data_IF_011669464658
#
_entry.id   IF_011669464658
#
_cell.length_a   1.000
_cell.length_b   1.000
_cell.length_c   1.000
_cell.angle_alpha   90.00
_cell.angle_beta   90.00
_cell.angle_gamma   90.00
#
_symmetry.space_group_name_H-M   'P 1'
#
loop_
_entity.id
_entity.type
_entity.pdbx_description
1 polymer ?
#
# COMPACT_ATOMS: atom_id res chain seq x y z
N UNK A 1 -25.30 19.44 2.96
CA UNK A 1 -26.13 20.17 1.98
C UNK A 1 -26.15 20.67 0.65
N UNK A 2 -25.57 21.54 0.23
CA UNK A 2 -24.95 21.54 -0.98
C UNK A 2 -24.21 20.34 -2.00
N UNK A 3 -24.20 19.45 -1.49
CA UNK A 3 -23.70 18.23 -2.11
C UNK A 3 -24.83 17.01 -2.83
N UNK A 4 -26.08 17.17 -1.84
CA UNK A 4 -27.28 16.23 -2.34
C UNK A 4 -28.12 17.05 -3.36
N UNK A 5 -28.06 18.38 -3.32
CA UNK A 5 -28.31 19.12 -4.58
C UNK A 5 -28.27 18.77 -5.52
N UNK A 6 -26.85 18.61 -5.79
CA UNK A 6 -25.91 18.35 -7.16
C UNK A 6 -26.45 17.10 -7.96
N UNK A 7 -26.69 15.68 -6.63
CA UNK A 7 -27.13 14.10 -7.23
C UNK A 7 -28.57 14.57 -7.68
N UNK A 8 -29.73 15.89 -6.79
CA UNK A 8 -30.82 15.56 -7.59
C UNK A 8 -31.10 16.40 -9.08
N UNK A 9 -30.27 16.97 -9.03
CA UNK A 9 -30.23 17.81 -10.21
C UNK A 9 -29.97 17.20 -11.50
N UNK A 10 -28.84 16.01 -11.21
CA UNK A 10 -28.17 14.65 -12.35
C UNK A 10 -29.36 13.94 -12.47
N UNK A 11 -30.06 13.76 -11.13
CA UNK A 11 -30.97 12.63 -11.50
C UNK A 11 -32.36 13.43 -12.53
N UNK A 12 -32.58 15.06 -12.05
CA UNK A 12 -33.89 15.12 -12.77
C UNK A 12 -33.56 15.44 -14.19
N UNK A 13 -31.76 15.57 -14.34
CA UNK A 13 -31.53 16.05 -15.74
C UNK A 13 -31.47 14.31 -16.61
N UNK A 14 -31.15 13.39 -16.04
CA UNK A 14 -31.23 12.24 -16.28
C UNK A 14 -32.80 11.52 -16.62
N UNK A 15 -33.50 11.92 -15.78
CA UNK A 15 -35.08 11.52 -16.26
C UNK A 15 -35.32 12.48 -17.25
N UNK A 16 -35.38 13.79 -17.63
CA UNK A 16 -35.86 14.67 -18.67
C UNK A 16 -34.65 13.94 -20.19
N UNK A 17 -33.98 13.29 -20.24
CA UNK A 17 -33.49 12.17 -20.72
C UNK A 17 -34.24 11.13 -21.33
N UNK A 18 -34.67 10.38 -20.49
CA UNK A 18 -35.30 9.41 -20.75
C UNK A 18 -36.63 10.00 -21.04
N UNK A 19 -37.59 10.68 -20.81
CA UNK A 19 -38.84 11.47 -21.69
C UNK A 19 -38.64 11.64 -22.73
N UNK A 20 -37.47 12.41 -23.33
CA UNK A 20 -37.45 13.16 -24.68
C UNK A 20 -37.26 12.02 -25.88
N UNK A 21 -37.01 10.71 -25.07
CA UNK A 21 -36.44 9.91 -26.22
C UNK A 21 -37.34 8.53 -26.32
N UNK A 22 -38.85 9.09 -25.52
CA UNK A 22 -39.75 7.88 -25.45
C UNK A 22 -40.55 8.47 -26.71
N UNK A 23 -40.59 9.02 -27.80
CA UNK A 23 -41.17 9.73 -28.83
C UNK A 23 -40.84 9.43 -30.38
N UNK A 24 -39.58 8.66 -30.36
CA UNK A 24 -39.53 7.92 -31.88
C UNK A 24 -38.76 6.86 -31.48
N UNK A 25 -39.28 6.07 -31.78
CA UNK A 25 -38.39 4.42 -32.30
C UNK A 25 -39.17 3.58 -32.76
N UNK A 26 -40.36 3.42 -33.70
CA UNK A 26 -40.89 1.98 -34.21
C UNK A 26 -39.93 1.60 -34.27
N UNK A 27 -39.74 -0.24 -33.93
CA UNK A 27 -39.34 -1.26 -34.04
C UNK A 27 -38.35 -1.85 -32.87
N UNK A 28 -37.36 -1.35 -32.01
CA UNK A 28 -36.84 -1.68 -31.45
C UNK A 28 -36.48 -1.64 -29.84
N UNK A 29 -36.28 -2.25 -29.05
CA UNK A 29 -36.13 -1.64 -27.73
C UNK A 29 -34.82 -1.02 -27.39
N UNK A 30 -34.51 0.36 -27.14
CA UNK A 30 -33.36 0.96 -26.82
C UNK A 30 -32.92 1.16 -25.29
N UNK A 31 -33.62 0.38 -24.21
CA UNK A 31 -33.27 0.03 -22.99
C UNK A 31 -33.16 -0.99 -22.33
N UNK A 32 -31.81 -1.36 -21.82
CA UNK A 32 -31.87 -2.50 -20.99
C UNK A 32 -31.10 -2.36 -19.67
N UNK A 33 -31.56 -3.62 -19.19
CA UNK A 33 -30.98 -3.27 -17.33
C UNK A 33 -30.41 -4.84 -17.04
N UNK A 34 -29.67 -4.95 -16.19
CA UNK A 34 -28.94 -6.77 -16.19
C UNK A 34 -28.48 -6.55 -14.78
N UNK A 35 -28.73 -7.44 -13.31
CA UNK A 35 -28.83 -7.21 -12.47
C UNK A 35 -27.63 -8.99 -12.44
N UNK A 36 -26.46 -8.84 -11.72
CA UNK A 36 -25.81 -10.63 -11.49
C UNK A 36 -24.64 -10.58 -10.32
N UNK A 37 -23.62 -11.50 -10.92
CA UNK A 37 -23.24 -11.61 -10.30
C UNK A 37 -21.60 -11.19 -10.88
N UNK A 38 -20.65 -10.78 -10.76
CA UNK A 38 -19.58 -10.42 -10.80
C UNK A 38 -18.57 -10.88 -10.14
N UNK A 39 -17.76 -11.50 -10.94
CA UNK A 39 -16.63 -12.27 -9.94
C UNK A 39 -14.89 -11.45 -10.98
N UNK A 40 -13.97 -10.71 -9.97
CA UNK A 40 -13.13 -9.82 -9.97
C UNK A 40 -11.86 -10.60 -9.89
N UNK A 41 -11.12 -10.68 -10.88
CA UNK A 41 -9.54 -11.65 -10.50
C UNK A 41 -8.94 -10.94 -10.90
N UNK A 42 -7.55 -10.26 -10.25
CA UNK A 42 -6.55 -9.72 -10.21
C UNK A 42 -5.49 -10.77 -10.93
N UNK A 43 -4.62 -9.87 -12.01
CA UNK A 43 -3.50 -11.28 -13.06
C UNK A 43 -1.84 -9.81 -13.07
N UNK A 44 -2.27 -9.42 -11.69
CA UNK A 44 -0.94 -8.47 -11.61
C UNK A 44 -0.14 -8.49 -10.46
N UNK A 45 1.03 -8.58 -10.74
CA UNK A 45 2.35 -8.86 -9.00
C UNK A 45 2.65 -7.94 -8.86
N UNK A 46 3.41 -8.32 -7.41
CA UNK A 46 3.56 -7.49 -6.38
C UNK A 46 4.80 -6.85 -6.93
N UNK A 47 4.62 -5.41 -6.96
CA UNK A 47 5.74 -4.17 -7.55
C UNK A 47 6.51 -3.71 -6.09
N UNK A 48 7.75 -3.60 -6.15
CA UNK A 48 8.29 -3.62 -4.94
C UNK A 48 8.03 -1.86 -4.43
N UNK A 49 8.41 -1.84 -3.19
CA UNK A 49 8.35 -0.46 -2.20
C UNK A 49 9.56 0.45 -2.73
N UNK A 50 9.25 1.82 -2.91
CA UNK A 50 10.22 2.69 -2.54
C UNK A 50 10.01 3.51 -1.52
N UNK A 51 11.12 3.48 -0.90
CA UNK A 51 11.09 4.11 0.76
C UNK A 51 12.01 5.08 1.23
N UNK A 52 11.72 6.24 1.53
CA UNK A 52 12.36 7.35 1.90
C UNK A 52 11.90 7.65 3.34
N UNK A 53 13.11 8.36 4.07
CA UNK A 53 12.76 8.46 5.48
C UNK A 53 13.02 9.98 5.42
N UNK A 54 12.85 10.77 7.01
CA UNK A 54 13.64 11.88 7.47
C UNK A 54 15.36 11.81 7.84
N UNK A 55 15.44 10.66 7.67
CA UNK A 55 16.76 10.75 7.80
C UNK A 55 17.64 10.89 6.36
N UNK A 56 18.52 11.82 6.53
CA UNK A 56 19.45 12.37 5.30
C UNK A 56 20.77 11.17 5.58
N UNK A 57 21.69 10.92 4.63
CA UNK A 57 22.43 10.36 4.11
C UNK A 57 23.49 11.33 5.51
N UNK A 58 24.33 10.77 6.18
CA UNK A 58 25.57 11.59 6.68
C UNK A 58 24.79 11.91 8.17
N UNK A 59 23.58 11.59 8.98
CA UNK A 59 22.98 12.19 9.51
C UNK A 59 23.86 11.80 10.97
N UNK A 60 24.18 13.02 11.90
CA UNK A 60 25.10 13.32 12.95
C UNK A 60 23.70 13.15 13.97
N UNK A 61 24.04 11.93 14.63
CA UNK A 61 23.22 11.67 16.19
C UNK A 61 23.71 11.45 17.16
N UNK A 62 23.54 11.59 18.49
CA UNK A 62 23.94 11.08 19.75
C UNK A 62 23.17 9.66 19.80
N UNK A 63 24.86 8.60 20.23
CA UNK A 63 24.25 7.35 20.45
C UNK A 63 22.83 7.27 21.59
N UNK A 64 23.48 7.86 22.85
CA UNK A 64 22.79 7.66 23.93
C UNK A 64 22.94 6.29 24.36
N UNK A 65 21.71 5.99 25.26
CA UNK A 65 21.84 4.54 26.02
C UNK A 65 21.69 3.44 24.77
N UNK A 66 22.31 2.64 24.67
CA UNK A 66 22.45 1.47 24.39
C UNK A 66 22.81 0.30 24.57
N UNK A 67 22.44 -1.12 24.31
CA UNK A 67 22.91 -2.13 25.13
C UNK A 67 24.10 -2.51 24.75
N UNK A 68 25.24 -3.18 25.19
CA UNK A 68 26.70 -4.05 24.35
C UNK A 68 26.50 -4.83 23.63
N UNK A 69 24.69 -5.53 23.79
CA UNK A 69 24.06 -6.85 22.74
C UNK A 69 23.97 -6.27 21.47
N UNK A 70 23.34 -5.10 21.88
CA UNK A 70 22.72 -4.36 20.33
C UNK A 70 23.85 -3.70 19.63
N UNK A 71 25.25 -3.10 20.27
CA UNK A 71 26.58 -3.19 19.53
C UNK A 71 26.87 -4.39 19.21
N UNK A 72 27.48 -5.08 19.28
CA UNK A 72 27.94 -6.44 18.93
C UNK A 72 27.26 -6.75 17.68
N UNK A 73 25.62 -7.40 17.74
CA UNK A 73 25.10 -7.56 16.76
C UNK A 73 24.60 -6.73 15.88
N UNK A 74 25.55 -5.95 15.85
CA UNK A 74 25.33 -4.75 14.55
C UNK A 74 27.08 -4.40 13.94
N UNK A 75 28.12 -5.08 14.47
CA UNK A 75 29.01 -4.53 13.55
C UNK A 75 28.89 -5.30 12.84
N UNK A 76 30.15 -4.15 11.79
CA UNK A 76 30.16 -4.45 10.41
C UNK A 76 31.49 -5.72 10.07
N UNK A 77 30.93 -6.99 9.90
CA UNK A 77 31.86 -7.93 9.96
C UNK A 77 32.85 -7.74 8.51
N UNK A 78 32.61 -7.26 7.54
CA UNK A 78 33.65 -6.75 6.21
C UNK A 78 34.67 -5.48 6.99
N UNK A 79 34.31 -4.61 7.92
CA UNK A 79 35.07 -3.92 8.16
C UNK A 79 35.98 -4.20 9.59
N UNK A 80 35.63 -5.47 10.06
CA UNK A 80 36.26 -5.62 11.75
C UNK A 80 37.90 -4.90 11.67
N UNK A 81 38.27 -6.00 10.45
CA UNK A 81 39.93 -5.26 10.50
C UNK A 81 40.15 -3.98 10.02
N UNK A 82 39.22 -2.82 10.03
CA UNK A 82 39.54 -1.50 10.14
C UNK A 82 39.01 -1.00 11.77
N UNK A 83 38.64 -2.03 12.49
CA UNK A 83 38.48 -1.67 14.33
C UNK A 83 39.48 -1.93 14.85
N UNK A 84 39.74 -1.05 16.02
CA UNK A 84 40.70 -1.54 17.15
C UNK A 84 40.39 -2.68 17.54
N UNK A 85 41.39 -3.45 17.79
CA UNK A 85 41.09 -5.13 17.63
C UNK A 85 40.84 -4.80 19.70
N UNK A 86 41.27 -4.37 20.29
CA UNK A 86 41.09 -4.80 21.73
C UNK A 86 39.89 -3.61 21.39
N UNK A 87 39.33 -2.87 21.69
CA UNK A 87 37.39 -2.23 21.32
C UNK A 87 36.90 -3.47 20.42
N UNK A 88 37.22 -4.14 19.78
CA UNK A 88 36.38 -5.36 19.31
C UNK A 88 36.52 -6.51 20.10
N UNK A 89 37.48 -6.99 21.00
CA UNK A 89 37.63 -7.87 21.94
C UNK A 89 37.00 -7.51 22.96
N UNK A 90 36.58 -6.05 23.18
CA UNK A 90 36.00 -5.88 24.54
C UNK A 90 34.22 -5.42 23.89
N UNK A 91 34.13 -5.30 22.87
CA UNK A 91 32.54 -4.82 22.67
C UNK A 91 31.74 -6.35 22.25
N UNK A 92 32.86 -7.51 22.25
CA UNK A 92 31.86 -8.89 22.15
C UNK A 92 32.68 -9.82 23.20
N UNK A 93 32.55 -9.14 23.90
CA UNK A 93 33.05 -9.91 25.48
C UNK A 93 31.95 -9.95 26.15
N UNK A 94 31.02 -11.17 26.13
CA UNK A 94 29.79 -11.28 26.79
C UNK A 94 29.94 -12.10 28.12
N UNK A 95 29.42 -11.27 29.44
CA UNK A 95 30.07 -12.11 30.79
C UNK A 95 28.72 -13.37 30.84
N UNK A 96 29.55 -14.39 30.95
CA UNK A 96 28.98 -16.10 30.56
C UNK A 96 27.52 -15.84 31.73
N UNK A 97 28.15 -15.11 33.07
CA UNK A 97 26.86 -15.16 34.08
C UNK A 97 25.54 -14.63 34.40
N UNK A 98 25.64 -13.10 33.82
CA UNK A 98 25.28 -11.64 33.79
C UNK A 98 24.20 -11.88 32.35
N UNK A 99 24.87 -12.35 31.11
CA UNK A 99 24.79 -12.06 29.81
C UNK A 99 25.02 -10.74 29.35
N UNK A 100 25.17 -9.88 30.40
CA UNK A 100 25.96 -8.27 29.87
C UNK A 100 27.10 -8.59 29.35
N UNK A 101 27.53 -7.00 28.72
CA UNK A 101 28.88 -6.70 27.92
C UNK A 101 29.63 -5.78 28.68
N UNK A 102 30.80 -5.48 28.89
CA UNK A 102 31.33 -4.03 29.27
C UNK A 102 31.13 -2.94 29.51
N UNK A 103 30.39 -2.63 28.05
CA UNK A 103 29.52 -1.50 27.99
C UNK A 103 28.81 -1.00 28.92
N UNK A 104 27.83 -2.28 28.76
CA UNK A 104 26.24 -2.10 29.75
C UNK A 104 26.84 -1.57 31.13
N UNK A 105 27.93 -2.10 31.62
CA UNK A 105 28.43 -2.18 33.40
C UNK A 105 28.84 -0.59 33.25
N UNK A 106 29.45 -0.27 32.57
CA UNK A 106 29.95 1.26 32.16
C UNK A 106 28.71 2.19 32.09
N UNK A 107 28.15 2.02 31.30
CA UNK A 107 26.55 2.79 31.48
C UNK A 107 25.57 3.08 32.62
N UNK A 108 25.53 1.45 33.60
CA UNK A 108 25.00 1.53 34.67
C UNK A 108 25.42 2.37 35.62
N UNK A 109 27.03 3.04 35.89
CA UNK A 109 26.89 4.08 36.02
C UNK A 109 27.27 5.39 36.20
N UNK A 110 27.19 5.66 34.65
CA UNK A 110 26.61 6.99 34.65
C UNK A 110 25.70 7.93 35.15
N UNK A 111 24.47 7.00 35.35
CA UNK A 111 23.49 8.17 36.25
C UNK A 111 24.23 8.84 37.22
N UNK A 112 25.00 8.45 38.18
CA UNK A 112 26.17 8.56 39.34
C UNK A 112 27.10 9.53 38.89
N UNK A 113 27.50 9.94 37.62
CA UNK A 113 28.80 10.89 37.42
C UNK A 113 28.33 11.96 37.76
N UNK A 114 29.41 13.20 38.10
CA UNK A 114 29.12 14.66 38.16
C UNK A 114 28.27 14.85 36.77
N UNK A 115 28.27 14.62 35.56
CA UNK A 115 27.50 14.74 34.77
C UNK A 115 27.31 14.46 33.75
N UNK A 116 26.19 13.38 34.14
CA UNK A 116 25.46 12.34 33.10
C UNK A 116 25.54 12.12 31.58
N UNK A 117 25.48 13.20 31.25
CA UNK A 117 24.96 13.70 30.01
C UNK A 117 26.07 13.23 29.21
N UNK A 118 27.35 14.42 29.47
CA UNK A 118 29.04 13.96 28.87
C UNK A 118 29.37 12.82 29.30
N UNK A 119 29.33 12.44 30.19
CA UNK A 119 29.71 10.68 30.64
C UNK A 119 29.03 9.95 29.62
N UNK A 120 28.04 10.01 29.23
CA UNK A 120 27.14 9.44 28.30
C UNK A 120 27.80 9.51 26.57
N UNK A 121 27.68 10.80 26.00
CA UNK A 121 28.18 11.03 24.95
C UNK A 121 30.12 10.49 24.51
N UNK A 122 31.00 11.20 26.10
CA UNK A 122 31.61 10.30 25.53
C UNK A 122 31.57 8.85 25.87
N UNK A 123 31.09 8.18 26.50
CA UNK A 123 31.03 6.54 26.19
C UNK A 123 30.34 6.20 25.12
N UNK A 124 29.49 6.97 24.79
CA UNK A 124 29.14 6.17 23.20
C UNK A 124 28.83 6.43 22.04
N UNK A 125 29.41 7.81 22.49
CA UNK A 125 30.00 9.26 21.20
C UNK A 125 28.59 9.64 20.17
N UNK A 126 28.63 10.17 18.94
CA UNK A 126 28.32 10.46 17.66
C UNK A 126 28.38 9.50 16.93
N UNK A 127 27.14 8.93 16.52
CA UNK A 127 27.37 8.20 15.26
C UNK A 127 26.67 9.28 14.06
N UNK A 128 27.35 8.89 13.04
CA UNK A 128 27.05 9.45 11.38
C UNK A 128 26.44 7.94 10.87
N UNK A 129 25.11 8.24 10.63
CA UNK A 129 24.47 7.60 10.06
C UNK A 129 23.73 7.22 8.63
N UNK A 130 23.68 6.39 7.96
CA UNK A 130 23.58 5.92 6.46
C UNK A 130 22.74 5.21 6.43
N UNK A 131 22.51 5.40 5.08
CA UNK A 131 21.72 4.03 4.04
C UNK A 131 20.03 4.50 4.71
N UNK A 132 19.55 5.33 5.25
CA UNK A 132 18.19 5.37 6.12
C UNK A 132 17.54 6.36 4.80
N UNK A 133 18.18 7.11 4.01
CA UNK A 133 17.48 8.53 3.17
C UNK A 133 16.41 8.20 2.02
N UNK A 134 17.01 6.82 1.63
CA UNK A 134 15.62 6.09 0.30
C UNK A 134 16.38 4.38 0.08
N UNK A 135 15.54 3.85 -0.28
CA UNK A 135 16.10 2.62 -0.80
C UNK A 135 14.66 1.42 -1.50
N UNK A 136 15.17 0.61 -2.39
CA UNK A 136 14.03 0.06 -2.62
C UNK A 136 13.72 -1.35 -1.86
N UNK A 137 12.77 -1.76 -1.79
CA UNK A 137 12.38 -3.08 -0.87
C UNK A 137 11.73 -3.79 -1.70
N UNK A 138 12.14 -4.96 -2.20
CA UNK A 138 11.78 -6.09 -3.02
C UNK A 138 10.51 -6.68 -2.26
N UNK A 139 9.29 -6.70 -2.35
CA UNK A 139 8.35 -6.59 -1.32
C UNK A 139 7.59 -5.87 -1.68
N UNK A 140 5.78 -6.28 -1.67
CA UNK A 140 4.82 -5.50 -2.71
C UNK A 140 3.09 -6.32 -1.83
N UNK A 141 2.47 -5.83 -2.74
CA UNK A 141 0.86 -5.87 -2.58
C UNK A 141 0.31 -6.67 -3.31
N UNK A 142 -0.27 -7.93 -3.76
CA UNK A 142 -1.23 -8.27 -4.74
C UNK A 142 -2.91 -8.16 -4.60
N UNK A 143 -4.19 -8.37 -5.17
CA UNK A 143 -5.06 -8.00 -4.93
C UNK A 143 -5.77 -8.98 -5.11
N UNK A 144 -6.65 -9.49 -3.81
CA UNK A 144 -6.86 -10.93 -3.94
C UNK A 144 -8.24 -10.93 -4.59
N UNK A 145 -9.06 -11.69 -5.24
CA UNK A 145 -10.21 -11.81 -6.04
C UNK A 145 -11.06 -11.52 -4.94
N UNK A 146 -12.52 -11.14 -5.70
CA UNK A 146 -13.04 -10.72 -5.22
C UNK A 146 -14.69 -10.79 -5.79
N UNK A 147 -15.87 -10.81 -5.00
CA UNK A 147 -16.99 -11.28 -5.23
C UNK A 147 -18.13 -10.34 -5.28
N UNK A 148 -18.53 -9.48 -6.00
CA UNK A 148 -19.83 -8.29 -6.22
C UNK A 148 -20.85 -8.55 -6.46
N UNK A 149 -22.15 -8.13 -6.23
CA UNK A 149 -23.11 -7.48 -7.48
C UNK A 149 -22.84 -6.34 -8.58
N UNK A 150 -23.16 -6.90 -9.57
CA UNK A 150 -22.70 -5.88 -10.73
C UNK A 150 -24.23 -5.35 -11.48
N UNK A 151 -24.25 -4.31 -12.00
CA UNK A 151 -25.50 -3.68 -12.67
C UNK A 151 -24.90 -3.05 -14.09
N UNK A 152 -25.51 -3.55 -15.08
CA UNK A 152 -25.45 -3.21 -16.09
C UNK A 152 -26.25 -2.27 -17.21
N UNK A 153 -26.17 -1.22 -17.36
CA UNK A 153 -27.20 -0.31 -17.96
C UNK A 153 -26.64 -0.38 -19.35
N UNK A 154 -27.63 -0.52 -20.25
CA UNK A 154 -27.38 -0.52 -22.01
C UNK A 154 -28.37 0.17 -22.47
N UNK A 155 -27.81 1.45 -23.27
CA UNK A 155 -28.66 2.51 -24.61
C UNK A 155 -28.03 1.61 -25.54
N UNK A 156 -28.95 1.34 -26.19
CA UNK A 156 -28.87 0.69 -27.83
C UNK A 156 -29.33 1.71 -28.68
N UNK A 157 -28.24 2.25 -29.36
CA UNK A 157 -28.49 2.88 -30.79
C UNK A 157 -29.03 3.00 -31.90
N UNK A 158 -28.67 1.58 -31.86
CA UNK A 158 -29.22 0.41 -33.16
C UNK A 158 -29.41 -1.02 -32.60
N UNK A 159 -29.65 -1.76 -33.61
CA UNK A 159 -29.77 -3.13 -33.25
C UNK A 159 -28.54 -3.61 -33.05
N UNK A 160 -27.29 -3.35 -33.95
CA UNK A 160 -26.01 -3.99 -33.79
C UNK A 160 -24.93 -3.00 -32.32
N UNK A 161 -25.26 -2.01 -32.09
CA UNK A 161 -25.00 -0.93 -31.32
C UNK A 161 -24.74 -0.56 -30.11
N UNK A 162 -24.51 -0.52 -29.18
CA UNK A 162 -25.13 -0.21 -27.48
C UNK A 162 -24.08 0.40 -26.63
N UNK A 163 -24.25 1.52 -26.10
CA UNK A 163 -23.30 2.30 -25.21
C UNK A 163 -23.90 1.44 -23.59
N UNK A 164 -22.86 0.78 -22.82
CA UNK A 164 -22.81 0.02 -21.70
C UNK A 164 -22.17 0.64 -20.98
N UNK A 165 -23.20 1.13 -19.65
CA UNK A 165 -22.85 1.40 -18.29
C UNK A 165 -22.24 0.38 -16.83
N UNK A 166 -21.62 -0.07 -16.86
CA UNK A 166 -21.49 -0.83 -16.10
C UNK A 166 -20.73 -0.61 -14.40
N UNK A 167 -21.40 -0.90 -13.55
CA UNK A 167 -21.50 -0.21 -12.06
C UNK A 167 -21.87 -1.34 -11.51
N UNK A 168 -21.88 -1.72 -9.92
CA UNK A 168 -22.53 -2.79 -8.95
C UNK A 168 -22.16 -1.79 -7.41
N UNK A 169 -22.24 -2.59 -6.45
CA UNK A 169 -22.32 -2.50 -4.88
C UNK A 169 -20.39 -2.41 -5.07
N UNK A 170 -19.66 -1.71 -4.74
CA UNK A 170 -18.65 -1.25 -4.29
C UNK A 170 -18.01 -2.55 -3.84
N UNK A 171 -16.96 -3.28 -3.56
CA UNK A 171 -16.33 -4.16 -3.02
C UNK A 171 -15.65 -3.89 -1.85
N UNK A 172 -15.27 -4.07 -0.82
CA UNK A 172 -13.84 -3.99 0.20
C UNK A 172 -12.89 -5.62 -0.51
N UNK A 173 -11.80 -4.58 -0.99
CA UNK A 173 -11.00 -5.32 -1.48
C UNK A 173 -9.79 -5.88 -0.52
N UNK A 174 -9.26 -6.95 -0.29
CA UNK A 174 -7.88 -7.21 0.81
C UNK A 174 -6.66 -7.01 -0.38
N UNK A 175 -5.83 -6.75 0.01
CA UNK A 175 -4.56 -6.55 -0.78
C UNK A 175 -3.44 -7.68 0.19
N UNK A 176 -3.28 -8.68 -0.58
CA UNK A 176 -1.92 -9.60 -0.09
C UNK A 176 -0.95 -9.28 -0.01
N UNK A 177 -0.39 -9.17 1.02
CA UNK A 177 0.97 -8.56 1.37
C UNK A 177 2.15 -9.81 0.86
N UNK A 178 3.47 -9.31 0.43
CA UNK A 178 4.52 -10.90 -0.20
C UNK A 178 5.43 -10.02 0.21
N UNK A 179 6.45 -10.98 0.43
CA UNK A 179 8.02 -10.35 0.52
C UNK A 179 7.80 -9.34 2.66
N UNK A 180 9.40 -9.29 2.57
CA UNK A 180 10.10 -8.67 3.66
C UNK A 180 10.27 -7.38 3.86
N UNK A 181 10.02 -6.35 4.42
CA UNK A 181 10.98 -5.18 4.17
C UNK A 181 11.95 -5.18 5.08
N UNK A 182 13.18 -4.89 4.57
CA UNK A 182 14.19 -4.36 5.33
C UNK A 182 14.35 -2.82 5.27
N UNK A 183 15.71 -2.36 6.34
CA UNK A 183 16.11 -1.00 6.10
C UNK A 183 17.52 -1.41 6.27
N UNK A 184 18.36 -0.88 5.32
CA UNK A 184 19.93 -0.87 5.09
C UNK A 184 20.48 -0.25 6.05
N UNK A 185 20.58 -0.19 7.44
CA UNK A 185 21.24 0.67 7.93
C UNK A 185 22.57 0.36 8.11
N UNK A 186 23.41 1.50 7.85
CA UNK A 186 24.63 1.32 8.97
C UNK A 186 24.95 2.79 9.17
N UNK A 187 26.35 2.92 10.27
CA UNK A 187 26.68 3.85 10.82
C UNK A 187 27.98 3.62 11.08
N UNK A 188 28.48 4.80 11.35
CA UNK A 188 30.15 4.71 12.08
C UNK A 188 29.65 5.70 13.28
N UNK A 189 30.54 5.52 14.47
CA UNK A 189 30.59 5.79 15.64
C UNK A 189 31.60 6.20 16.00
N UNK A 190 32.29 6.89 16.95
CA UNK A 190 33.25 7.43 18.03
C UNK A 190 33.04 7.13 19.46
N UNK A 191 33.36 5.47 20.01
CA UNK A 191 33.13 5.53 21.59
C UNK A 191 34.57 6.22 22.28
N UNK A 192 34.06 6.04 23.17
CA UNK A 192 34.93 6.91 24.26
C UNK A 192 35.99 7.67 23.80
N UNK A 193 35.11 9.20 23.49
CA UNK A 193 35.96 10.09 22.99
C UNK A 193 36.44 9.72 21.56
N UNK A 194 36.74 8.57 21.03
CA UNK A 194 36.98 8.55 19.43
C UNK A 194 38.75 7.61 20.23
N UNK A 195 39.30 7.59 20.80
CA UNK A 195 40.15 7.17 22.04
C UNK A 195 40.80 6.09 21.15
N UNK A 196 39.99 5.00 20.60
CA UNK A 196 39.48 3.56 20.56
C UNK A 196 39.38 3.91 18.53
N UNK A 197 38.90 5.20 18.17
CA UNK A 197 38.94 5.05 17.12
C UNK A 197 37.34 4.95 16.22
N UNK A 198 37.35 4.20 15.08
CA UNK A 198 36.46 4.25 14.58
C UNK A 198 35.39 3.18 14.88
N UNK A 199 33.96 2.81 15.37
CA UNK A 199 33.45 1.41 15.14
C UNK A 199 32.16 2.05 13.83
N UNK A 200 32.50 0.09 13.02
CA UNK A 200 31.27 0.50 12.11
C UNK A 200 30.41 -0.34 12.62
N UNK A 201 29.07 -0.24 11.95
CA UNK A 201 27.87 -0.71 12.20
C UNK A 201 27.08 -0.91 10.78
N UNK A 202 26.85 -1.71 10.51
CA UNK A 202 25.77 -2.04 9.56
C UNK A 202 24.98 -3.89 9.51
N UNK A 203 23.68 -3.25 9.73
CA UNK A 203 22.97 -4.39 9.36
C UNK A 203 21.47 -4.17 8.72
N UNK A 204 20.97 -4.97 8.31
CA UNK A 204 19.28 -4.84 7.04
C UNK A 204 18.34 -4.99 8.32
N UNK A 205 17.72 -4.10 8.77
CA UNK A 205 16.98 -4.33 10.13
C UNK A 205 15.52 -4.23 9.57
N UNK A 206 14.80 -5.65 9.68
CA UNK A 206 13.21 -6.11 9.20
C UNK A 206 12.99 -4.78 10.39
N UNK A 207 11.48 -4.33 9.21
CA UNK A 207 10.75 -3.32 9.26
C UNK A 207 9.33 -4.17 9.30
N UNK A 208 8.96 -4.64 8.50
CA UNK A 208 7.68 -5.26 8.24
C UNK A 208 8.13 -7.18 7.64
N UNK A 209 7.34 -8.18 8.10
CA UNK A 209 7.09 -9.42 7.55
C UNK A 209 5.95 -9.21 6.52
N UNK A 210 5.70 -8.83 5.76
CA UNK A 210 4.27 -9.21 5.07
C UNK A 210 3.34 -10.24 4.38
N UNK A 211 3.98 -11.27 4.73
CA UNK A 211 3.94 -12.90 4.07
C UNK A 211 3.00 -13.49 5.65
N UNK A 212 3.16 -12.85 6.87
CA UNK A 212 2.85 -13.60 7.58
C UNK A 212 1.53 -12.92 8.29
N UNK A 213 1.31 -12.08 7.33
CA UNK A 213 -0.56 -11.40 7.90
C UNK A 213 -1.06 -12.19 6.75
N UNK A 214 -2.20 -12.59 7.21
CA UNK A 214 -3.39 -12.88 5.74
C UNK A 214 -3.76 -11.87 4.84
N UNK A 215 -3.77 -10.66 4.96
CA UNK A 215 -3.76 -9.45 4.15
C UNK A 215 -2.84 -8.29 4.57
N UNK A 216 -2.03 -7.70 3.47
CA UNK A 216 -1.22 -6.18 5.04
C UNK A 216 -2.51 -4.70 4.86
N UNK A 217 -3.64 -4.71 3.89
CA UNK A 217 -3.96 -3.90 3.84
C UNK A 217 -5.72 -4.20 2.77
N UNK A 218 -6.51 -3.75 3.17
CA UNK A 218 -7.56 -3.53 2.68
C UNK A 218 -8.27 -2.22 1.89
N UNK A 219 -9.38 -2.10 1.12
CA UNK A 219 -9.88 -0.89 0.48
C UNK A 219 -11.17 -1.02 0.01
N UNK A 220 -12.03 0.09 -0.05
CA UNK A 220 -13.13 0.06 -0.78
C UNK A 220 -13.39 0.20 -2.56
N UNK A 221 -13.45 -0.29 -3.34
CA UNK A 221 -13.20 -0.24 -4.19
C UNK A 221 -14.89 0.26 -5.80
N UNK A 222 -14.22 1.31 -6.12
CA UNK A 222 -15.48 2.15 -7.35
C UNK A 222 -14.75 2.03 -8.59
N UNK A 223 -15.62 0.71 -8.82
CA UNK A 223 -14.63 1.06 -10.86
C UNK A 223 -15.51 0.64 -11.93
N UNK A 224 -16.04 1.95 -11.95
CA UNK A 224 -17.38 2.27 -13.09
C UNK A 224 -16.61 2.13 -14.42
N UNK A 225 -17.46 1.67 -15.14
CA UNK A 225 -17.03 1.45 -16.55
C UNK A 225 -17.80 2.04 -17.86
N UNK A 226 -17.73 2.77 -18.92
CA UNK A 226 -18.30 2.71 -19.81
C UNK A 226 -17.69 2.37 -20.82
N UNK A 227 -18.38 1.77 -21.95
CA UNK A 227 -18.60 1.12 -23.40
C UNK A 227 -19.36 0.84 -24.12
N UNK A 228 -18.88 1.28 -25.57
CA UNK A 228 -19.50 0.55 -26.60
C UNK A 228 -19.55 -0.81 -27.07
N UNK A 229 -20.46 -1.23 -27.11
CA UNK A 229 -20.54 -2.31 -27.40
C UNK A 229 -21.16 -2.69 -28.55
N UNK A 230 -20.89 -3.44 -29.79
CA UNK A 230 -21.29 -4.43 -30.93
C UNK A 230 -21.68 -5.54 -30.69
N UNK A 231 -22.90 -5.90 -31.05
CA UNK A 231 -23.70 -7.19 -31.06
C UNK A 231 -24.06 -7.79 -32.35
N UNK A 232 -23.68 -9.39 -32.44
CA UNK A 232 -23.64 -9.80 -33.47
C UNK A 232 -25.13 -10.47 -33.70
N UNK A 233 -25.67 -11.04 -34.82
CA UNK A 233 -27.47 -11.26 -34.74
C UNK A 233 -28.22 -9.83 -34.35
N UNK A 234 -29.05 -10.14 -34.57
CA UNK A 234 -30.96 -9.12 -34.64
C UNK A 234 -31.42 -9.41 -33.73
N UNK A 235 -32.01 -8.38 -32.81
CA UNK A 235 -32.93 -8.53 -32.06
C UNK A 235 -34.40 -9.08 -32.38
N UNK A 236 -34.48 -10.18 -31.69
CA UNK A 236 -35.89 -10.48 -32.05
C UNK A 236 -36.19 -12.16 -32.89
N UNK A 237 -35.29 -11.43 -33.39
CA UNK A 237 -34.56 -13.05 -34.60
C UNK A 237 -33.74 -13.91 -34.00
N UNK A 238 -32.40 -14.14 -33.38
CA UNK A 238 -31.89 -14.74 -32.76
C UNK A 238 -31.82 -14.50 -31.40
N UNK A 239 -32.11 -15.82 -31.04
CA UNK A 239 -32.14 -15.83 -29.74
C UNK A 239 -30.64 -15.23 -28.43
N UNK A 240 -29.77 -16.33 -29.18
CA UNK A 240 -28.43 -15.67 -28.45
C UNK A 240 -27.92 -15.02 -29.64
N UNK A 241 -27.20 -14.03 -28.82
CA UNK A 241 -26.45 -12.67 -29.35
C UNK A 241 -25.37 -12.53 -28.48
N UNK A 242 -23.85 -12.81 -29.63
CA UNK A 242 -22.56 -12.71 -28.95
C UNK A 242 -22.16 -11.39 -29.39
N UNK A 243 -21.23 -10.70 -28.62
CA UNK A 243 -21.44 -9.18 -28.44
C UNK A 243 -19.69 -9.18 -28.69
N UNK A 244 -19.01 -7.61 -28.43
CA UNK A 244 -17.66 -7.51 -28.28
C UNK A 244 -17.96 -5.77 -27.80
N UNK A 245 -17.16 -5.56 -26.75
CA UNK A 245 -17.03 -4.37 -25.82
C UNK A 245 -15.63 -3.68 -26.12
N UNK A 246 -15.68 -2.27 -26.09
CA UNK A 246 -14.46 -1.29 -26.04
C UNK A 246 -14.53 -0.26 -25.37
N UNK A 247 -14.07 0.24 -24.44
CA UNK A 247 -14.34 1.22 -23.74
C UNK A 247 -13.28 2.09 -22.52
N UNK A 248 -13.69 2.05 -21.11
CA UNK A 248 -12.97 3.08 -20.09
C UNK A 248 -13.68 2.64 -18.66
N UNK A 249 -12.33 2.42 -18.15
CA UNK A 249 -13.13 1.84 -16.59
C UNK A 249 -12.35 3.17 -15.61
N UNK A 250 -12.81 3.90 -14.81
CA UNK A 250 -12.52 4.79 -13.75
C UNK A 250 -12.45 3.67 -12.54
N UNK A 251 -10.87 3.62 -11.76
CA UNK A 251 -10.94 3.18 -10.97
C UNK A 251 -10.64 4.54 -9.34
N UNK A 252 -11.31 3.87 -8.58
CA UNK A 252 -10.86 5.24 -6.98
C UNK A 252 -11.36 3.88 -6.07
N UNK A 253 -10.28 4.84 -5.40
CA UNK A 253 -10.35 3.71 -4.05
C UNK A 253 -10.49 4.23 -2.79
N UNK A 254 -11.12 4.31 -1.76
CA UNK A 254 -11.57 4.80 -0.21
C UNK A 254 -11.45 3.84 1.05
N UNK A 255 -11.75 4.36 1.85
CA UNK A 255 -11.91 3.53 3.47
C UNK A 255 -10.39 2.60 3.19
N UNK A 256 -9.65 3.08 2.81
CA UNK A 256 -8.37 2.61 3.28
C UNK A 256 -7.33 1.70 4.58
N UNK A 257 -7.31 0.96 4.60
CA UNK A 257 -7.34 0.19 5.89
C UNK A 257 -5.65 -0.70 6.38
N UNK A 258 -5.08 -0.36 7.13
CA UNK A 258 -3.84 -1.12 6.87
C UNK A 258 -4.11 -2.45 8.34
N UNK A 259 -3.44 -3.32 7.89
CA UNK A 259 -3.66 -4.45 9.21
C UNK A 259 -3.08 -3.72 10.30
N UNK A 260 -3.36 -4.62 11.49
CA UNK A 260 -3.25 -3.68 13.01
C UNK A 260 -1.61 -4.54 12.93
N UNK A 261 -1.08 -5.54 12.16
CA UNK A 261 0.32 -5.92 12.67
C UNK A 261 1.29 -4.95 11.86
N UNK A 262 0.97 -5.00 9.94
CA UNK A 262 1.57 -3.96 9.61
C UNK A 262 1.82 -2.33 10.34
N UNK A 263 0.68 -1.88 10.36
CA UNK A 263 0.46 -0.27 11.47
C UNK A 263 1.55 -0.18 12.51
N UNK A 264 1.36 -1.15 13.59
CA UNK A 264 2.11 -1.65 14.76
C UNK A 264 3.77 -1.91 13.91
N UNK A 265 3.94 -2.82 13.57
CA UNK A 265 5.35 -2.80 12.80
C UNK A 265 5.62 -1.13 11.91
N UNK A 266 5.14 -0.57 11.56
CA UNK A 266 5.17 0.49 10.85
C UNK A 266 5.21 1.92 11.69
N UNK A 267 4.56 1.63 13.17
CA UNK A 267 4.73 2.55 14.74
C UNK A 267 5.97 2.41 14.86
N UNK A 268 6.57 1.45 15.41
CA UNK A 268 7.69 0.99 15.50
C UNK A 268 9.19 1.77 14.91
N UNK A 269 9.09 1.36 13.61
CA UNK A 269 9.71 1.98 12.50
C UNK A 269 9.34 3.46 12.60
N UNK A 270 8.53 4.10 13.09
CA UNK A 270 8.24 5.78 13.00
C UNK A 270 9.05 5.86 14.18
N UNK A 271 9.10 5.25 15.41
CA UNK A 271 10.02 5.39 17.16
C UNK A 271 10.95 5.29 16.56
N UNK A 272 11.73 4.22 15.51
CA UNK A 272 13.22 4.16 15.44
C UNK A 272 13.95 5.70 14.89
N UNK A 273 13.26 6.11 13.68
CA UNK A 273 13.36 7.43 12.96
C UNK A 273 13.41 8.56 13.96
N UNK A 274 12.29 8.63 14.94
CA UNK A 274 12.58 9.82 15.46
C UNK A 274 13.45 9.54 16.59
N UNK A 275 13.67 8.85 17.33
CA UNK A 275 14.75 8.44 17.99
C UNK A 275 16.70 9.03 17.07
N UNK A 276 16.28 8.79 16.27
CA UNK A 276 17.63 9.45 15.59
C UNK A 276 17.00 10.70 15.24
N UNK A 277 16.35 11.44 15.20
CA UNK A 277 15.98 13.16 15.14
C UNK A 277 16.18 13.38 17.27
N UNK A 278 15.44 12.59 17.74
CA UNK A 278 15.73 13.02 19.31
C UNK A 278 17.06 12.93 19.92
N UNK A 279 18.14 12.89 18.90
CA UNK A 279 19.65 12.45 19.37
C UNK A 279 20.08 10.77 19.90
N UNK A 280 19.12 10.13 20.35
CA UNK A 280 18.68 9.06 20.89
C UNK A 280 18.94 7.70 19.82
N UNK A 281 19.80 7.86 19.15
CA UNK A 281 20.58 6.28 17.91
C UNK A 281 20.35 5.45 18.49
N UNK A 282 21.05 5.01 19.71
CA UNK A 282 21.12 3.74 20.61
C UNK A 282 19.65 3.12 20.63
N UNK A 283 18.76 3.83 20.82
CA UNK A 283 17.67 4.03 21.31
C UNK A 283 16.67 3.24 19.79
N UNK A 284 16.72 4.23 18.78
CA UNK A 284 16.54 3.75 17.95
C UNK A 284 16.70 2.55 16.87
N UNK A 285 17.98 1.74 17.02
CA UNK A 285 19.05 0.69 16.64
C UNK A 285 18.11 -0.19 17.57
N UNK A 286 17.84 -0.42 19.27
CA UNK A 286 17.16 -1.54 19.69
C UNK A 286 15.36 -0.84 19.76
N UNK A 287 14.81 -0.34 18.73
CA UNK A 287 13.91 -0.54 18.95
C UNK A 287 12.28 0.27 20.12
N UNK A 288 13.19 0.90 21.00
CA UNK A 288 12.68 1.89 21.48
C UNK A 288 11.69 2.85 21.45
N UNK A 289 10.15 3.29 22.24
CA UNK A 289 9.59 3.89 21.56
C UNK A 289 10.08 5.23 22.06
N UNK A 290 9.84 6.20 20.73
CA UNK A 290 10.33 7.76 21.26
C UNK A 290 9.26 8.54 22.12
N UNK A 291 9.80 9.60 22.43
CA UNK A 291 8.27 10.58 22.36
C UNK A 291 7.40 11.17 21.53
N UNK A 292 7.62 11.05 20.70
CA UNK A 292 6.95 11.01 19.44
C UNK A 292 5.74 9.95 19.57
N UNK A 293 4.28 10.93 19.15
CA UNK A 293 3.27 10.01 18.49
C UNK A 293 3.12 9.49 17.42
N UNK A 294 2.94 8.56 16.72
CA UNK A 294 3.42 8.04 15.44
C UNK A 294 2.07 7.78 15.22
N UNK A 295 1.33 8.07 13.71
CA UNK A 295 0.50 8.16 12.78
C UNK A 295 0.69 7.25 11.88
N UNK A 296 -0.24 6.20 11.12
CA UNK A 296 0.55 5.81 9.90
C UNK A 296 -1.12 6.05 9.11
N UNK A 297 -0.74 6.58 7.30
CA UNK A 297 -1.31 7.25 6.18
C UNK A 297 -1.37 6.64 5.39
N UNK A 298 -2.50 5.99 4.98
CA UNK A 298 -2.54 5.16 3.04
C UNK A 298 -3.62 5.78 2.60
N UNK A 299 -2.99 6.04 1.55
CA UNK A 299 -3.70 6.96 0.04
C UNK A 299 -3.32 5.72 -1.00
N UNK A 300 -4.63 5.83 -2.19
CA UNK A 300 -3.89 5.15 -3.57
C UNK A 300 -4.62 6.30 -4.25
N UNK A 301 -3.46 6.18 -5.60
CA UNK A 301 -4.50 7.37 -6.55
C UNK A 301 -5.61 6.81 -7.32
N UNK A 302 -5.80 7.50 -8.20
CA UNK A 302 -7.18 7.30 -9.28
C UNK A 302 -6.48 7.14 -10.50
N UNK A 303 -7.08 5.64 -11.03
CA UNK A 303 -6.71 5.73 -12.23
C UNK A 303 -7.18 5.41 -13.56
N UNK A 304 -7.17 5.64 -14.37
CA UNK A 304 -7.68 5.31 -15.93
C UNK A 304 -7.72 4.32 -17.33
N UNK A 305 -8.35 3.02 -17.36
CA UNK A 305 -8.14 1.79 -17.71
C UNK A 305 -8.62 1.69 -18.85
N UNK A 306 -8.06 1.49 -20.15
CA UNK A 306 -9.02 0.74 -20.86
C UNK A 306 -9.19 -0.66 -20.77
N UNK A 307 -10.42 -0.50 -21.08
CA UNK A 307 -11.67 -2.06 -21.02
C UNK A 307 -11.73 -2.54 -22.08
N UNK A 308 -12.09 -4.32 -22.58
CA UNK A 308 -12.31 -4.36 -23.49
C UNK A 308 -12.97 -6.01 -22.78
N UNK A 309 -14.64 -6.42 -23.32
CA UNK A 309 -15.38 -6.99 -23.06
C UNK A 309 -15.40 -8.31 -24.15
N UNK A 310 -15.84 -9.53 -23.98
CA UNK A 310 -16.65 -10.28 -24.59
C UNK A 310 -17.59 -10.98 -24.24
N UNK A 311 -18.53 -11.20 -24.70
CA UNK A 311 -19.91 -12.11 -24.08
C UNK A 311 -20.60 -12.10 -24.74
N UNK A 312 -22.09 -12.63 -24.53
CA UNK A 312 -23.60 -13.20 -24.97
C UNK A 312 -24.39 -12.79 -24.21
N UNK A 313 -25.41 -12.42 -25.00
CA UNK A 313 -26.85 -12.57 -23.92
C UNK A 313 -27.83 -13.12 -25.14
N UNK A 314 -28.62 -14.14 -23.95
CA UNK A 314 -29.57 -15.29 -24.54
C UNK A 314 -31.39 -14.96 -23.89
N UNK A 315 -31.76 -14.46 -24.84
CA UNK A 315 -33.57 -13.86 -24.63
C UNK A 315 -34.03 -15.19 -24.70
N UNK A 316 -34.52 -15.62 -23.94
CA UNK A 316 -35.42 -16.59 -23.03
C UNK A 316 -36.66 -16.12 -23.16
N UNK A 317 -37.28 -14.92 -22.99
CA UNK A 317 -38.43 -14.79 -23.31
C UNK A 317 -38.28 -12.80 -24.20
N UNK A 318 -39.79 -12.49 -24.93
CA UNK A 318 -39.72 -11.39 -25.29
C UNK A 318 -38.68 -10.12 -24.74
N UNK A 319 -38.88 -9.76 -23.35
CA UNK A 319 -38.06 -8.76 -22.80
C UNK A 319 -37.42 -9.25 -21.66
N UNK A 320 -37.31 -10.46 -21.70
CA UNK A 320 -35.92 -11.22 -20.60
C UNK A 320 -35.15 -12.06 -21.24
N UNK A 321 -33.59 -11.30 -21.16
CA UNK A 321 -32.60 -12.48 -21.16
C UNK A 321 -31.71 -12.90 -20.14
N UNK A 322 -31.01 -13.54 -20.58
CA UNK A 322 -29.42 -13.93 -19.63
C UNK A 322 -28.24 -13.49 -20.53
N UNK A 323 -27.23 -13.04 -19.48
CA UNK A 323 -25.85 -12.15 -20.08
C UNK A 323 -24.95 -12.99 -19.37
N UNK A 324 -23.57 -13.41 -20.06
CA UNK A 324 -22.62 -13.70 -19.88
C UNK A 324 -21.38 -12.61 -20.60
N UNK A 325 -20.41 -12.60 -19.54
CA UNK A 325 -19.03 -11.70 -20.60
C UNK A 325 -17.94 -11.71 -19.84
N UNK A 326 -17.14 -11.85 -20.59
CA UNK A 326 -15.42 -11.56 -19.44
C UNK A 326 -15.05 -10.56 -19.97
N UNK A 327 -14.28 -9.55 -19.29
CA UNK A 327 -13.69 -8.61 -19.50
C UNK A 327 -12.34 -8.53 -18.97
N UNK A 328 -11.59 -7.42 -19.90
CA UNK A 328 -10.00 -7.50 -19.24
C UNK A 328 -9.36 -5.94 -19.32
N UNK A 329 -9.11 -5.46 -18.15
CA UNK A 329 -8.66 -4.14 -18.59
C UNK A 329 -7.17 -4.16 -17.94
N UNK A 330 -6.36 -2.70 -18.25
CA UNK A 330 -4.92 -2.81 -18.26
C UNK A 330 -4.92 -1.62 -17.08
N UNK A 331 -4.93 -1.73 -15.82
CA UNK A 331 -5.25 -0.68 -14.98
C UNK A 331 -3.86 -1.01 -13.45
N UNK A 332 -3.45 0.20 -13.90
CA UNK A 332 -2.22 0.21 -12.53
C UNK A 332 -2.84 1.51 -11.90
N UNK A 333 -2.34 1.77 -10.30
CA UNK A 333 -2.42 2.61 -9.62
C UNK A 333 -1.08 2.61 -8.73
N UNK A 334 -0.83 3.88 -7.85
CA UNK A 334 0.02 3.96 -6.95
C UNK A 334 -0.70 3.86 -5.65
N UNK A 335 -0.39 3.14 -4.55
CA UNK A 335 -0.64 3.27 -3.33
C UNK A 335 0.77 4.13 -2.86
N UNK A 336 0.83 5.02 -1.58
CA UNK A 336 1.21 5.61 -0.61
C UNK A 336 1.25 5.27 0.77
N UNK A 337 2.25 5.64 1.53
CA UNK A 337 1.80 4.81 3.20
C UNK A 337 2.47 6.08 3.61
N UNK A 338 2.77 6.67 4.72
CA UNK A 338 3.39 7.60 5.70
C UNK A 338 3.35 7.51 7.08
N UNK A 339 4.62 7.52 7.43
CA UNK A 339 4.43 7.51 9.26
C UNK A 339 4.81 9.10 9.72
N UNK A 340 3.84 9.29 10.46
CA UNK A 340 4.01 11.07 10.47
C UNK A 340 3.84 10.86 12.09
N UNK A 341 5.07 11.76 12.72
CA UNK A 341 4.71 12.24 14.08
C UNK A 341 3.66 13.51 14.31
N UNK A 342 2.42 13.19 15.31
CA UNK A 342 1.37 13.86 14.93
C UNK A 342 1.79 15.04 16.39
N UNK A 343 3.21 15.12 17.43
CA UNK A 343 3.53 16.12 17.91
C UNK A 343 3.90 17.15 17.05
N UNK A 344 4.63 16.78 15.64
CA UNK A 344 5.42 17.85 15.16
C UNK A 344 5.05 18.31 13.70
N UNK A 345 4.03 17.20 13.44
CA UNK A 345 3.71 17.22 11.92
C UNK A 345 4.53 16.39 11.16
N UNK A 346 5.80 16.35 11.66
CA UNK A 346 6.80 15.89 10.48
C UNK A 346 6.52 14.78 9.73
N UNK A 347 6.77 14.72 8.65
CA UNK A 347 6.57 12.68 7.98
C UNK A 347 7.95 12.48 8.13
N UNK A 348 8.33 11.13 8.53
CA UNK A 348 8.63 10.49 9.14
C UNK A 348 9.31 9.56 7.88
N UNK A 349 8.52 8.79 7.72
CA UNK A 349 8.49 7.67 6.74
C UNK A 349 7.42 8.19 5.41
N UNK A 350 8.38 7.75 4.07
CA UNK A 350 7.07 7.80 3.03
C UNK A 350 7.67 6.44 1.81
N UNK A 351 6.37 5.69 1.79
CA UNK A 351 6.49 4.63 1.39
C UNK A 351 5.52 4.92 -0.16
N UNK A 352 6.09 4.22 -1.37
CA UNK A 352 5.26 4.42 -2.37
C UNK A 352 5.82 3.04 -3.67
N UNK A 353 4.57 2.56 -3.99
CA UNK A 353 4.13 1.25 -4.72
C UNK A 353 3.60 1.22 -5.78
N UNK A 354 3.69 0.40 -6.30
CA UNK A 354 2.15 0.57 -7.88
C UNK A 354 1.96 -0.79 -7.53
N UNK A 355 0.67 -0.66 -7.61
CA UNK A 355 -0.53 -1.87 -7.52
C UNK A 355 -0.87 -2.14 -9.22
N UNK A 356 -0.68 -3.18 -9.42
CA UNK A 356 -0.88 -3.81 -10.64
C UNK A 356 -2.13 -4.87 -10.39
N UNK A 357 -3.21 -4.16 -11.11
CA UNK A 357 -4.51 -5.02 -10.60
C UNK A 357 -4.83 -6.06 -11.90
N UNK A 358 -4.90 -5.30 -13.49
CA UNK A 358 -4.80 -5.54 -14.95
C UNK A 358 -6.27 -6.51 -14.38
N UNK A 359 -7.52 -6.35 -13.90
CA UNK A 359 -8.83 -7.38 -13.24
C UNK A 359 -9.28 -8.01 -14.86
N UNK A 360 -9.31 -9.56 -14.32
CA UNK A 360 -10.08 -10.30 -15.48
C UNK A 360 -11.57 -10.20 -14.85
N UNK A 361 -12.46 -9.82 -15.03
CA UNK A 361 -13.93 -9.50 -14.91
C UNK A 361 -14.82 -11.26 -15.41
N UNK A 362 -15.27 -11.19 -14.37
CA UNK A 362 -16.77 -12.15 -15.58
C UNK A 362 -17.86 -12.12 -14.79
N UNK A 363 -19.02 -11.86 -15.27
CA UNK A 363 -20.39 -11.37 -15.27
C UNK A 363 -20.96 -12.65 -15.90
N UNK A 364 -22.43 -12.79 -14.67
CA UNK A 364 -23.16 -13.58 -15.29
C UNK A 364 -24.49 -12.80 -14.56
N UNK A 365 -25.46 -12.70 -15.43
CA UNK A 365 -26.47 -11.80 -15.03
C UNK A 365 -28.15 -12.02 -15.60
N UNK A 366 -29.11 -11.55 -15.07
CA UNK A 366 -30.68 -11.53 -15.64
C UNK A 366 -31.02 -10.09 -16.24
N UNK A 367 -31.28 -9.92 -17.33
CA UNK A 367 -31.93 -8.38 -17.62
C UNK A 367 -33.50 -8.24 -18.12
N UNK A 368 -33.69 -7.29 -18.29
CA UNK A 368 -34.98 -6.52 -18.89
C UNK A 368 -34.36 -6.03 -19.99
N UNK A 369 -35.43 -6.05 -20.97
CA UNK A 369 -35.35 -4.66 -21.82
C UNK A 369 -36.40 -4.31 -22.36
N UNK A 370 -36.24 -2.84 -22.26
CA UNK A 370 -37.41 -1.86 -22.73
C UNK A 370 -37.90 -1.12 -23.78
#
# INVERSE_FOLDING_TARGET
>A
MKNQLRYIKIALGLSYLFASHMVYAQDFKRFSISAGWLNVRSTGDAQPFRINTSVAEKTMSKVGMISGAAVAKNLDQARINQMDPELIRTINMQDPATGKYPLDYILEMIPNAENPEAALEYATGIAEINGLSAWTANAGLEVKNVNTAGLMFNYNINEHVSIQLMGGIPPTVDLKGKGQIYAPFSATSQPFGGDSGNLYLKNNLLITNLDQYNYAASARAWTPALQAQYYFGRPGINKLRPFLGFGFMYAYFNEIKINAGVKNDLIAAGHMIQNIDDQKAGAALEGKASTGKMRVKADANDAFAPIFSAGFTYDFKENWFATASVSYAKLDNTATISVLNDNTGKQLIYAKTKIQIDPLMSYLGIGYRF
#
